data_IF_547170602893
#
_entry.id   IF_547170602893
#
_cell.length_a   1.000
_cell.length_b   1.000
_cell.length_c   1.000
_cell.angle_alpha   90.00
_cell.angle_beta   90.00
_cell.angle_gamma   90.00
#
_symmetry.space_group_name_H-M   'P 1'
#
loop_
_entity.id
_entity.type
_entity.pdbx_description
1 polymer ?
#
# COMPACT_ATOMS: atom_id res chain seq x y z
C UNK A 1 2.02 -12.79 4.71
N UNK A 2 2.88 -12.33 3.80
CA UNK A 2 3.03 -10.93 3.40
C UNK A 2 2.96 -10.78 1.88
N UNK A 3 2.69 -9.55 1.43
CA UNK A 3 2.46 -9.20 0.03
C UNK A 3 1.31 -8.20 -0.01
N UNK A 4 0.17 -8.60 0.57
CA UNK A 4 -1.08 -7.86 0.56
C UNK A 4 -1.39 -7.36 1.98
N UNK A 5 -2.17 -6.28 2.07
CA UNK A 5 -2.67 -5.75 3.32
C UNK A 5 -2.31 -4.27 3.45
N UNK A 6 -1.32 -3.90 4.25
CA UNK A 6 -0.99 -2.50 4.52
C UNK A 6 0.52 -2.26 4.58
N UNK A 7 0.92 -1.03 4.26
CA UNK A 7 2.28 -0.54 4.21
C UNK A 7 2.41 0.29 2.94
N UNK A 8 2.11 -0.35 1.81
CA UNK A 8 2.19 0.23 0.47
C UNK A 8 0.81 0.19 -0.19
N UNK A 9 0.63 0.96 -1.26
CA UNK A 9 -0.61 1.00 -2.03
C UNK A 9 -1.20 2.41 -1.94
N UNK A 10 -2.51 2.52 -1.78
CA UNK A 10 -3.23 3.78 -1.84
C UNK A 10 -3.05 4.52 -0.51
N UNK A 11 -2.63 5.78 -0.57
CA UNK A 11 -2.47 6.67 0.56
C UNK A 11 -1.70 7.91 0.08
N UNK A 12 -0.37 7.81 0.07
CA UNK A 12 0.57 8.89 -0.27
C UNK A 12 1.48 8.41 -1.41
N UNK A 13 1.97 9.32 -2.28
CA UNK A 13 2.79 8.89 -3.43
C UNK A 13 2.31 9.45 -4.78
N UNK A 14 2.36 8.61 -5.83
CA UNK A 14 2.02 8.98 -7.20
C UNK A 14 0.60 9.57 -7.23
N UNK A 15 0.51 10.88 -7.46
CA UNK A 15 -0.71 11.66 -7.40
C UNK A 15 -0.42 12.97 -6.66
N UNK A 16 0.36 12.87 -5.57
CA UNK A 16 0.79 13.98 -4.72
C UNK A 16 -0.34 14.98 -4.43
C UNK B 1 -0.44 13.51 -1.01
N UNK B 2 -1.56 13.14 -1.65
CA UNK B 2 -2.18 11.83 -1.59
C UNK B 2 -1.98 11.10 -2.93
N UNK B 3 -2.10 9.77 -2.96
CA UNK B 3 -1.96 8.99 -4.17
C UNK B 3 -1.37 7.61 -3.89
N UNK B 4 -0.76 6.97 -4.89
CA UNK B 4 -0.32 5.58 -4.82
C UNK B 4 1.17 5.47 -4.52
N UNK B 5 1.53 4.75 -3.46
CA UNK B 5 2.89 4.50 -3.04
C UNK B 5 2.84 3.88 -1.63
N UNK B 6 2.72 4.72 -0.62
CA UNK B 6 2.70 4.35 0.79
C UNK B 6 1.25 4.37 1.26
N UNK B 7 0.78 3.39 2.01
CA UNK B 7 -0.61 3.36 2.45
C UNK B 7 -1.15 1.94 2.56
N UNK B 8 -2.35 1.70 2.01
CA UNK B 8 -3.05 0.43 2.13
C UNK B 8 -3.21 -0.26 0.77
N UNK B 9 -3.19 -1.58 0.79
CA UNK B 9 -3.34 -2.46 -0.36
C UNK B 9 -2.28 -3.56 -0.28
N UNK B 10 -1.01 -3.16 -0.18
CA UNK B 10 0.15 -4.05 -0.25
C UNK B 10 1.00 -3.92 1.01
N UNK B 11 1.83 -4.94 1.27
CA UNK B 11 2.77 -4.95 2.39
C UNK B 11 2.43 -6.07 3.37
N UNK B 12 2.25 -5.72 4.65
CA UNK B 12 2.07 -6.67 5.75
C UNK B 12 0.58 -7.03 5.84
N UNK B 13 0.22 -8.25 6.30
CA UNK B 13 -1.20 -8.60 6.43
C UNK B 13 -1.50 -10.01 5.91
N UNK B 14 -1.40 -10.21 4.59
CA UNK B 14 -1.69 -11.50 3.94
C UNK B 14 -0.72 -11.72 2.78
N UNK B 15 -0.62 -12.97 2.32
CA UNK B 15 0.17 -13.34 1.16
C UNK B 15 1.15 -14.47 1.52
N UNK B 16 2.40 -14.33 1.11
CA UNK B 16 3.44 -15.33 1.30
C UNK B 16 3.68 -15.49 2.81
#
# INVERSE_FOLDING_TARGET
XLLLLLLLLLLLXLLX
XLLLLLLLLLLLXLLX
#
